data_IF_090412462609
#
_entry.id   IF_090412462609
#
_cell.length_a   1.000
_cell.length_b   1.000
_cell.length_c   1.000
_cell.angle_alpha   90.00
_cell.angle_beta   90.00
_cell.angle_gamma   90.00
#
_symmetry.space_group_name_H-M   'P 1'
#
loop_
_entity.id
_entity.type
_entity.pdbx_description
1 polymer ?
#
# COMPACT_ATOMS: atom_id res chain seq x y z
N UNK A 1 -85.19 17.10 -36.23
CA UNK A 1 -84.19 17.36 -35.68
C UNK A 1 -83.42 16.25 -34.52
N UNK A 2 -82.33 15.27 -35.26
CA UNK A 2 -82.05 14.35 -34.37
C UNK A 2 -80.26 15.36 -33.86
N UNK A 3 -80.18 15.54 -32.65
CA UNK A 3 -79.27 16.26 -32.21
C UNK A 3 -77.78 15.06 -32.47
N UNK A 4 -76.98 15.11 -32.71
CA UNK A 4 -75.64 14.15 -32.87
C UNK A 4 -75.02 14.67 -31.69
N UNK A 5 -74.67 13.94 -30.73
CA UNK A 5 -73.60 14.05 -29.56
C UNK A 5 -72.59 13.89 -29.99
N UNK A 6 -71.50 14.85 -30.15
CA UNK A 6 -70.30 14.74 -30.17
C UNK A 6 -69.13 13.89 -29.50
N UNK A 7 -68.65 12.83 -30.22
CA UNK A 7 -67.95 11.81 -29.66
C UNK A 7 -66.70 12.50 -29.19
N UNK A 8 -66.43 12.19 -27.90
CA UNK A 8 -65.69 12.53 -27.13
C UNK A 8 -64.23 12.24 -27.60
N UNK A 9 -63.04 12.10 -28.16
CA UNK A 9 -61.93 11.49 -28.73
C UNK A 9 -61.42 11.39 -27.29
N UNK A 10 -60.99 9.68 -27.88
CA UNK A 10 -60.31 8.55 -26.68
C UNK A 10 -58.53 9.14 -27.13
N UNK A 11 -58.56 10.33 -25.87
CA UNK A 11 -56.73 10.44 -26.10
C UNK A 11 -56.21 8.88 -25.41
N UNK A 12 -55.49 8.54 -26.03
CA UNK A 12 -54.51 6.99 -26.05
C UNK A 12 -53.88 7.97 -24.58
N UNK A 13 -53.45 7.08 -23.82
CA UNK A 13 -52.79 7.31 -22.50
C UNK A 13 -51.50 6.97 -23.52
N UNK A 14 -50.60 8.41 -22.78
CA UNK A 14 -48.96 8.58 -23.66
C UNK A 14 -48.58 6.87 -23.16
N UNK A 15 -47.99 6.01 -24.33
CA UNK A 15 -47.44 4.70 -24.28
C UNK A 15 -46.23 5.00 -22.81
N UNK A 16 -46.54 4.25 -21.72
CA UNK A 16 -46.13 4.72 -20.12
C UNK A 16 -44.51 4.76 -21.10
N UNK A 17 -44.22 5.63 -21.14
CA UNK A 17 -42.17 5.88 -21.71
C UNK A 17 -41.61 6.06 -20.13
N UNK A 18 -41.23 4.80 -19.67
CA UNK A 18 -39.73 4.58 -18.89
C UNK A 18 -39.76 5.00 -17.50
N UNK A 19 -41.05 4.79 -16.70
CA UNK A 19 -40.80 5.92 -15.14
C UNK A 19 -41.60 4.56 -14.77
N UNK A 20 -40.90 4.18 -13.60
CA UNK A 20 -39.68 4.58 -12.70
C UNK A 20 -38.43 3.19 -13.10
N UNK A 21 -37.39 3.66 -13.18
CA UNK A 21 -36.48 2.57 -13.51
C UNK A 21 -36.66 1.85 -12.14
N UNK A 22 -36.88 0.35 -11.99
CA UNK A 22 -37.85 -0.43 -10.84
C UNK A 22 -36.80 -0.47 -9.78
N UNK A 23 -37.29 -0.42 -8.39
CA UNK A 23 -36.06 0.08 -7.58
C UNK A 23 -34.64 -0.59 -6.91
N UNK A 24 -34.91 -1.83 -8.16
CA UNK A 24 -33.56 -2.80 -8.20
C UNK A 24 -32.53 -2.65 -8.91
N UNK A 25 -32.77 -1.41 -9.88
CA UNK A 25 -31.67 -0.80 -10.57
C UNK A 25 -31.34 0.03 -9.93
N UNK A 26 -30.77 0.53 -8.68
CA UNK A 26 -30.29 1.59 -7.80
C UNK A 26 -29.54 0.45 -7.25
N UNK A 27 -30.33 -0.43 -6.64
CA UNK A 27 -29.33 -2.19 -6.39
C UNK A 27 -28.50 -2.21 -7.15
N UNK A 28 -28.57 -2.35 -8.25
CA UNK A 28 -27.58 -3.14 -9.15
C UNK A 28 -26.70 -2.07 -9.41
N UNK A 29 -26.82 -0.52 -9.22
CA UNK A 29 -25.98 0.87 -9.87
C UNK A 29 -25.33 0.76 -8.46
N UNK A 30 -25.75 0.49 -7.31
CA UNK A 30 -24.57 0.52 -5.52
C UNK A 30 -24.13 -0.86 -5.93
N UNK A 31 -24.36 -1.56 -6.16
CA UNK A 31 -23.53 -3.23 -6.50
C UNK A 31 -22.44 -3.20 -7.32
N UNK A 32 -22.66 -2.27 -8.59
CA UNK A 32 -21.36 -1.64 -9.36
C UNK A 32 -20.64 -1.04 -9.32
N UNK A 33 -21.03 -0.31 -8.19
CA UNK A 33 -20.36 0.63 -7.83
C UNK A 33 -19.30 0.21 -6.48
N UNK A 34 -19.77 -0.63 -5.71
CA UNK A 34 -19.20 -1.07 -4.49
C UNK A 34 -18.52 -1.64 -5.01
N UNK A 35 -18.32 -3.04 -6.33
CA UNK A 35 -17.35 -3.85 -6.73
C UNK A 35 -16.09 -2.44 -7.45
N UNK A 36 -16.51 -1.86 -8.10
CA UNK A 36 -15.39 -0.80 -9.11
C UNK A 36 -14.95 -0.04 -7.21
N UNK A 37 -15.15 0.17 -6.30
CA UNK A 37 -14.40 0.84 -5.57
C UNK A 37 -13.55 -0.59 -4.93
N UNK A 38 -13.88 -1.38 -4.59
CA UNK A 38 -13.13 -2.60 -3.93
C UNK A 38 -11.82 -2.88 -4.65
N UNK A 39 -12.09 -3.00 -6.38
CA UNK A 39 -11.45 -3.18 -7.63
C UNK A 39 -10.32 -2.33 -7.25
N UNK A 40 -11.01 -0.96 -7.45
CA UNK A 40 -9.82 0.40 -7.41
C UNK A 40 -9.03 0.86 -6.19
N UNK A 41 -9.81 -0.09 -5.32
CA UNK A 41 -8.72 0.40 -3.58
C UNK A 41 -7.71 -1.02 -3.64
N UNK A 42 -8.48 -2.28 -4.28
CA UNK A 42 -7.31 -3.14 -4.59
C UNK A 42 -6.53 -3.15 -5.58
N UNK A 43 -6.19 -2.41 -6.69
CA UNK A 43 -5.71 -1.99 -7.66
C UNK A 43 -4.49 -1.00 -6.99
N UNK A 44 -5.10 -0.03 -6.82
CA UNK A 44 -4.22 0.89 -5.99
C UNK A 44 -3.75 0.41 -4.53
N UNK A 45 -3.59 -0.86 -3.61
CA UNK A 45 -3.15 -1.32 -2.98
C UNK A 45 -1.90 -1.95 -3.69
N UNK A 46 -2.64 -2.92 -4.56
CA UNK A 46 -1.51 -3.18 -5.51
C UNK A 46 -0.14 -2.37 -6.23
N UNK A 47 -0.52 -1.88 -7.05
CA UNK A 47 0.32 -0.77 -7.20
C UNK A 47 0.81 0.61 -6.51
N UNK A 48 -0.01 0.56 -4.86
CA UNK A 48 1.12 1.17 -4.08
C UNK A 48 2.13 0.54 -3.00
N UNK A 49 1.74 -1.20 -3.61
CA UNK A 49 2.76 -1.76 -2.60
C UNK A 49 4.45 -1.62 -3.24
N UNK A 50 4.49 -1.79 -4.92
CA UNK A 50 5.75 -1.59 -5.44
C UNK A 50 6.48 -0.18 -5.67
N UNK A 51 6.06 0.86 -5.46
CA UNK A 51 6.21 1.82 -5.30
C UNK A 51 7.19 2.74 -4.29
N UNK A 52 6.44 2.17 -3.14
CA UNK A 52 7.68 3.05 -1.99
C UNK A 52 9.00 2.28 -1.94
N UNK A 53 9.23 0.71 -2.20
CA UNK A 53 10.31 0.17 -2.10
C UNK A 53 11.15 1.31 -3.07
N UNK A 54 10.65 1.06 -4.32
CA UNK A 54 11.52 1.90 -5.63
C UNK A 54 11.51 2.88 -5.40
N UNK A 55 10.62 4.19 -4.52
CA UNK A 55 11.05 5.46 -4.76
C UNK A 55 11.95 5.43 -3.32
N UNK A 56 12.19 4.59 -2.19
CA UNK A 56 13.08 4.63 -1.23
C UNK A 56 14.81 4.23 -1.97
N UNK A 57 14.77 3.24 -2.60
CA UNK A 57 15.72 3.45 -3.31
C UNK A 57 16.17 4.27 -4.41
N UNK A 58 15.71 4.94 -4.73
CA UNK A 58 15.69 6.48 -5.48
C UNK A 58 16.30 7.22 -4.86
N UNK A 59 15.46 7.45 -3.56
CA UNK A 59 16.23 8.42 -2.68
C UNK A 59 17.54 8.03 -2.11
N UNK A 60 17.70 6.93 -1.91
CA UNK A 60 18.79 6.43 -1.37
C UNK A 60 19.94 6.82 -2.52
N UNK A 61 19.70 6.94 -3.49
CA UNK A 61 20.50 6.42 -4.97
C UNK A 61 20.88 8.11 -5.62
N UNK A 62 20.01 8.75 -5.71
CA UNK A 62 19.93 10.17 -6.40
C UNK A 62 19.83 11.58 -5.47
N UNK A 63 19.63 10.68 -4.43
CA UNK A 63 19.39 12.27 -3.23
C UNK A 63 20.02 11.82 -2.18
N UNK A 64 21.14 11.33 -2.03
CA UNK A 64 21.95 10.54 -1.18
C UNK A 64 21.27 11.08 0.52
N UNK A 65 20.71 10.74 1.21
CA UNK A 65 20.51 11.10 2.24
C UNK A 65 21.99 11.75 3.02
N UNK A 66 21.99 12.81 3.82
CA UNK A 66 23.15 13.67 4.49
C UNK A 66 22.95 12.85 5.94
N UNK A 67 22.08 12.57 6.85
CA UNK A 67 21.92 12.28 8.08
C UNK A 67 21.31 10.52 8.13
N UNK A 68 21.74 10.25 8.99
CA UNK A 68 20.92 8.90 9.54
C UNK A 68 19.91 8.29 9.80
N UNK A 69 19.03 9.34 10.62
CA UNK A 69 17.26 9.84 10.55
C UNK A 69 16.79 9.74 9.65
N UNK A 70 17.03 10.81 8.48
CA UNK A 70 16.77 10.51 7.35
C UNK A 70 16.51 9.43 6.45
N UNK A 71 17.28 8.35 6.39
CA UNK A 71 17.74 6.98 5.97
C UNK A 71 16.74 6.23 7.09
N UNK A 72 16.61 6.34 8.27
CA UNK A 72 16.04 6.00 8.90
C UNK A 72 14.64 5.93 8.90
N UNK A 73 14.02 7.30 8.39
CA UNK A 73 12.59 7.74 8.42
C UNK A 73 11.94 6.82 6.87
N UNK A 74 12.80 6.72 5.69
CA UNK A 74 12.55 5.90 4.47
C UNK A 74 12.90 4.65 4.76
N UNK A 75 13.36 3.90 5.38
CA UNK A 75 13.41 2.82 5.37
C UNK A 75 11.78 2.48 6.48
N UNK A 76 11.52 2.77 7.79
CA UNK A 76 10.41 3.23 7.91
C UNK A 76 9.34 3.58 7.69
N UNK A 77 9.30 4.56 6.37
CA UNK A 77 8.10 4.19 5.57
C UNK A 77 7.64 3.45 4.52
N UNK A 78 9.28 2.74 4.19
CA UNK A 78 9.11 1.64 3.27
C UNK A 78 8.69 0.22 4.01
N UNK A 79 9.00 0.39 5.04
CA UNK A 79 8.34 -0.90 6.00
C UNK A 79 7.15 -0.59 6.28
N UNK A 80 6.38 0.14 6.60
CA UNK A 80 5.28 0.29 6.85
C UNK A 80 4.01 0.15 5.64
N UNK A 81 5.01 0.45 4.48
CA UNK A 81 4.05 0.25 3.19
C UNK A 81 3.46 -1.68 2.98
N UNK A 82 4.59 -1.96 3.70
CA UNK A 82 4.36 -3.65 3.41
C UNK A 82 4.15 -4.54 5.02
N UNK A 83 4.21 -3.74 6.13
CA UNK A 83 4.06 -4.56 7.85
C UNK A 83 3.63 -3.19 8.57
N UNK A 84 1.99 -3.25 8.47
CA UNK A 84 1.61 -2.15 9.11
C UNK A 84 2.30 -2.32 11.01
N UNK A 85 2.67 -3.08 11.41
CA UNK A 85 3.57 -3.39 12.41
C UNK A 85 4.89 -2.88 12.48
N UNK A 86 5.23 -2.50 11.64
CA UNK A 86 7.03 -2.31 11.09
C UNK A 86 7.28 -1.36 12.44
N UNK A 87 6.50 -0.47 12.86
CA UNK A 87 6.74 0.97 14.05
C UNK A 87 6.75 0.69 15.18
N UNK A 88 6.08 -0.83 15.59
CA UNK A 88 5.88 -0.98 16.89
C UNK A 88 7.26 -1.58 17.48
N UNK A 89 7.66 -1.67 18.64
CA UNK A 89 8.60 -1.80 19.48
C UNK A 89 9.97 -1.42 18.88
N UNK A 90 10.95 -2.25 18.93
CA UNK A 90 12.78 -2.14 18.87
C UNK A 90 13.16 -2.36 17.23
N UNK A 91 13.13 -0.60 16.66
CA UNK A 91 13.78 -0.89 14.96
C UNK A 91 14.75 -1.57 14.69
N UNK A 92 15.58 -1.11 15.44
CA UNK A 92 16.74 -2.54 14.81
C UNK A 92 16.60 -3.87 15.17
N UNK A 93 15.63 -4.23 15.81
CA UNK A 93 15.63 -5.70 15.80
C UNK A 93 14.09 -6.07 15.24
N UNK A 94 13.56 -4.95 14.50
CA UNK A 94 12.73 -5.28 12.77
C UNK A 94 13.25 -5.41 12.37
N UNK A 95 13.98 -4.66 12.01
CA UNK A 95 15.17 -4.60 10.58
C UNK A 95 16.30 -6.18 10.63
N UNK A 96 16.70 -6.68 11.53
CA UNK A 96 17.15 -7.79 12.27
C UNK A 96 16.46 -9.14 11.31
N UNK A 97 14.93 -9.04 12.02
CA UNK A 97 14.55 -9.89 11.89
C UNK A 97 13.99 -10.24 10.45
N UNK A 98 13.71 -9.25 9.60
CA UNK A 98 13.13 -9.34 8.01
C UNK A 98 14.66 -9.59 6.95
N UNK A 99 15.99 -9.97 7.84
CA UNK A 99 17.28 -9.99 7.07
C UNK A 99 17.37 -11.88 7.00
N UNK A 100 17.85 -12.16 5.88
CA UNK A 100 18.15 -13.64 5.79
C UNK A 100 19.44 -13.92 6.80
N UNK A 101 19.27 -15.14 7.50
CA UNK A 101 20.26 -15.04 8.94
C UNK A 101 21.93 -14.63 8.07
N UNK A 102 22.09 -15.16 7.20
CA UNK A 102 23.68 -15.16 6.47
C UNK A 102 23.86 -12.99 6.55
N UNK A 103 22.74 -12.44 6.05
CA UNK A 103 23.18 -10.95 6.10
C UNK A 103 22.88 -10.79 7.81
N UNK A 104 22.24 -11.66 8.41
CA UNK A 104 22.06 -10.83 10.08
C UNK A 104 23.18 -10.64 10.73
N UNK A 105 24.14 -12.29 10.50
CA UNK A 105 25.68 -11.88 11.00
C UNK A 105 26.17 -10.85 10.48
N UNK A 106 26.27 -10.88 9.22
CA UNK A 106 26.86 -9.86 9.05
C UNK A 106 26.73 -8.27 8.96
N UNK A 107 25.47 -7.38 9.33
CA UNK A 107 25.26 -6.41 10.00
C UNK A 107 25.05 -6.67 11.12
N UNK A 108 24.90 -7.51 12.27
CA UNK A 108 24.33 -7.23 13.15
C UNK A 108 25.54 -6.73 14.93
N UNK A 109 26.69 -6.07 14.25
CA UNK A 109 27.09 -5.10 14.42
C UNK A 109 27.31 -4.11 14.32
N UNK A 110 26.68 -3.66 13.21
CA UNK A 110 26.21 -2.23 12.64
C UNK A 110 24.42 -1.86 13.53
N UNK A 111 23.72 -3.08 13.48
CA UNK A 111 22.72 -3.50 13.99
C UNK A 111 22.46 -2.79 15.34
N UNK A 112 23.25 -3.06 16.08
CA UNK A 112 24.07 -3.05 17.71
C UNK A 112 24.15 -1.15 18.10
N UNK A 113 25.08 -0.52 17.59
CA UNK A 113 25.58 0.20 16.98
C UNK A 113 24.62 1.48 16.55
N UNK A 114 23.67 0.62 16.11
CA UNK A 114 22.66 2.23 15.50
C UNK A 114 21.56 2.98 16.71
N UNK A 115 21.42 1.52 17.92
CA UNK A 115 20.72 1.85 18.80
C UNK A 115 21.42 3.29 19.43
N UNK A 116 23.43 3.29 19.78
CA UNK A 116 24.06 4.23 20.12
C UNK A 116 23.83 5.67 19.05
N UNK A 117 24.19 5.09 17.69
CA UNK A 117 24.66 6.38 16.74
C UNK A 117 23.00 6.88 16.76
N UNK A 118 21.75 6.49 17.06
CA UNK A 118 20.52 7.26 17.08
C UNK A 118 20.50 8.33 18.02
N UNK A 119 21.30 8.27 19.28
CA UNK A 119 21.06 9.04 19.81
C UNK A 119 22.22 10.53 20.19
N UNK A 120 23.61 10.06 19.42
CA UNK A 120 25.00 10.98 19.03
C UNK A 120 24.34 12.00 18.43
N UNK A 121 25.14 12.96 18.66
CA UNK A 121 25.10 14.46 17.48
C UNK A 121 25.46 14.10 16.39
N UNK A 122 24.82 15.21 16.05
CA UNK A 122 25.04 15.01 14.49
C UNK A 122 26.26 15.23 13.41
N UNK A 123 27.18 15.96 14.29
CA UNK A 123 28.71 16.00 13.61
C UNK A 123 29.06 14.32 13.77
N UNK A 124 28.91 13.44 14.97
CA UNK A 124 29.52 11.85 15.18
C UNK A 124 28.76 10.92 14.29
N UNK A 125 27.67 11.13 14.01
CA UNK A 125 26.72 10.41 12.96
C UNK A 125 26.85 10.76 11.16
N UNK A 126 27.72 11.64 10.58
CA UNK A 126 27.93 11.54 9.70
C UNK A 126 29.02 10.51 9.28
N UNK A 127 29.95 10.05 10.44
CA UNK A 127 31.08 9.28 9.75
C UNK A 127 29.99 7.00 9.42
N UNK A 128 28.48 7.53 10.17
CA UNK A 128 27.45 6.27 9.86
C UNK A 128 26.85 5.90 9.02
N UNK A 129 26.48 7.08 8.68
CA UNK A 129 25.47 7.78 7.39
C UNK A 129 26.38 6.74 6.02
N UNK A 130 27.28 6.73 5.52
CA UNK A 130 27.54 5.83 4.61
C UNK A 130 27.60 4.27 4.55
N UNK A 131 27.95 3.73 6.18
CA UNK A 131 27.78 2.60 6.12
C UNK A 131 26.53 2.12 6.21
N UNK A 132 25.69 2.87 6.49
CA UNK A 132 23.81 2.98 7.07
C UNK A 132 23.20 2.94 5.93
N UNK A 133 23.63 3.80 5.02
CA UNK A 133 22.91 3.98 3.60
C UNK A 133 23.99 2.61 2.79
N UNK A 134 24.63 2.03 2.77
CA UNK A 134 24.62 0.61 1.72
C UNK A 134 23.91 -0.16 2.48
N UNK A 135 23.41 -0.73 4.04
CA UNK A 135 22.92 -1.56 4.08
C UNK A 135 21.25 -1.29 4.34
N UNK A 136 21.05 -0.21 4.10
CA UNK A 136 19.70 0.43 3.90
C UNK A 136 19.16 -0.25 2.15
N UNK A 137 19.92 0.82 1.45
CA UNK A 137 20.27 -0.49 -0.17
C UNK A 137 19.61 -1.95 0.28
N UNK A 138 20.77 -2.58 0.50
CA UNK A 138 20.95 -4.45 0.70
C UNK A 138 19.70 -4.50 1.34
N UNK A 139 19.22 -3.97 2.38
CA UNK A 139 17.89 -3.80 3.18
C UNK A 139 16.84 -3.85 2.05
N UNK A 140 16.35 -2.86 1.73
CA UNK A 140 15.33 -2.74 0.84
C UNK A 140 15.35 -4.18 -0.41
N UNK A 141 16.57 -4.13 -0.50
CA UNK A 141 16.35 -4.77 -1.85
C UNK A 141 15.84 -6.67 -1.22
N UNK A 142 16.29 -6.82 0.06
CA UNK A 142 16.16 -8.04 0.33
C UNK A 142 14.76 -8.32 1.05
N UNK A 143 14.60 -7.71 1.92
CA UNK A 143 13.86 -7.68 2.80
C UNK A 143 12.06 -7.49 2.17
N UNK A 144 12.01 -6.74 1.14
CA UNK A 144 11.47 -6.02 0.50
C UNK A 144 11.13 -6.46 -0.89
N UNK A 145 10.05 -6.68 -1.71
CA UNK A 145 8.73 -7.72 -0.92
C UNK A 145 8.91 -8.59 -0.07
N UNK A 146 8.00 -9.31 0.53
CA UNK A 146 8.06 -10.18 1.69
C UNK A 146 8.06 -11.62 0.92
N UNK A 147 8.68 -11.85 0.47
CA UNK A 147 9.14 -13.48 -0.16
C UNK A 147 7.59 -13.88 0.54
N UNK A 148 6.24 -14.00 -0.06
CA UNK A 148 5.17 -15.18 0.45
C UNK A 148 5.83 -16.50 0.39
N UNK A 149 5.74 -17.24 1.77
CA UNK A 149 5.77 -18.52 1.48
C UNK A 149 4.59 -18.91 1.11
N UNK A 150 4.52 -20.46 -0.04
CA UNK A 150 3.55 -20.50 -0.63
C UNK A 150 2.89 -20.55 -0.24
N UNK A 151 1.47 -20.73 -0.03
CA UNK A 151 -0.06 -21.49 -0.16
C UNK A 151 0.21 -22.89 -0.30
N UNK A 152 0.77 -23.73 0.90
CA UNK A 152 0.35 -24.73 1.14
C UNK A 152 -0.84 -24.85 0.93
N UNK A 153 -1.91 -25.12 0.12
CA UNK A 153 -3.22 -25.81 -0.06
C UNK A 153 -3.13 -27.07 1.42
N UNK A 154 -4.19 -26.91 2.02
CA UNK A 154 -4.48 -27.98 2.86
C UNK A 154 -5.13 -28.86 1.72
N UNK A 155 -4.48 -29.94 1.59
CA UNK A 155 -5.18 -31.51 1.08
C UNK A 155 -6.35 -32.09 2.04
N UNK A 156 -6.84 -31.84 2.07
CA UNK A 156 -7.93 -32.69 2.82
C UNK A 156 -8.03 -34.07 2.10
N UNK A 157 -7.19 -34.81 2.23
CA UNK A 157 -7.68 -36.65 2.82
C UNK A 157 -8.98 -36.95 3.18
#
# INVERSE_FOLDING_TARGET
MTLQAPIHDIVVAPAAHWWPLAPGWYLLGLVAITVGLIAMIGWARRYLRLRPRRLAIQQLQQQAPTRVTEITLLLKQAALAYHSHAAMGVWWEFLAKQLPPSLRQTYQPLLQNLATISYQPQSQQQTWVEPYREFALVWLQQALPPRHPNMTEPGHD
#
